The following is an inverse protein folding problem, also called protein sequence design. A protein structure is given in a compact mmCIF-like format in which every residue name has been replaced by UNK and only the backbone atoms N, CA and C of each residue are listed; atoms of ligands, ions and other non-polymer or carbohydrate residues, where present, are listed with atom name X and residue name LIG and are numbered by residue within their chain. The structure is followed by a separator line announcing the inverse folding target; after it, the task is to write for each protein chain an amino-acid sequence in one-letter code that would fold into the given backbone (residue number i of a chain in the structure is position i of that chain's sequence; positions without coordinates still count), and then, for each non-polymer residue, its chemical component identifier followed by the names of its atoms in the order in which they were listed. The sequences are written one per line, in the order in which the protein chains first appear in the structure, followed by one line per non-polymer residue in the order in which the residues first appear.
data_IF_941290762217
#
_entry.id   IF_941290762217
#
_cell.length_a   1.000
_cell.length_b   1.000
_cell.length_c   1.000
_cell.angle_alpha   90.00
_cell.angle_beta   90.00
_cell.angle_gamma   90.00
#
_symmetry.space_group_name_H-M   'P 1'
#
loop_
_entity.id
_entity.type
_entity.pdbx_description
1 polymer ?
#
# COMPACT_ATOMS: atom_id res chain seq x y z
N UNK A 1 -6.45 -14.79 -15.19
CA UNK A 1 -7.24 -14.84 -14.23
C UNK A 1 -6.56 -16.59 -13.80
N UNK A 2 -6.89 -17.19 -14.61
CA UNK A 2 -6.86 -18.27 -13.66
C UNK A 2 -5.14 -18.75 -13.43
N UNK A 3 -4.12 -18.67 -14.79
CA UNK A 3 -2.83 -18.97 -15.13
C UNK A 3 -2.35 -18.21 -13.51
N UNK A 4 -1.81 -17.09 -12.94
CA UNK A 4 -1.47 -16.37 -12.12
C UNK A 4 -2.24 -16.94 -10.68
N UNK A 5 -3.56 -17.22 -10.66
CA UNK A 5 -3.78 -17.88 -9.16
C UNK A 5 -3.19 -19.43 -8.84
N UNK A 6 -3.37 -20.16 -10.11
CA UNK A 6 -3.29 -21.47 -10.16
C UNK A 6 -0.95 -21.69 -9.66
N UNK A 7 -0.70 -20.49 -10.24
CA UNK A 7 0.91 -20.23 -10.35
C UNK A 7 1.23 -19.95 -8.74
N UNK A 8 0.58 -19.02 -9.09
CA UNK A 8 0.91 -18.84 -6.51
C UNK A 8 0.11 -19.53 -5.69
N UNK A 9 -1.10 -20.19 -6.46
CA UNK A 9 -1.62 -21.85 -5.00
C UNK A 9 -0.38 -22.15 -5.17
N UNK A 10 0.08 -22.91 -6.53
CA UNK A 10 0.86 -24.10 -6.90
C UNK A 10 2.33 -23.61 -5.90
N UNK A 11 2.88 -22.65 -6.16
CA UNK A 11 3.89 -22.08 -5.48
C UNK A 11 3.58 -21.80 -4.02
N UNK A 12 2.70 -21.54 -3.30
CA UNK A 12 2.34 -21.13 -2.26
C UNK A 12 2.67 -23.09 -1.75
N UNK A 13 1.98 -23.96 -2.47
CA UNK A 13 2.04 -25.40 -1.56
C UNK A 13 3.17 -26.05 -1.55
N UNK A 14 4.07 -25.83 -2.91
CA UNK A 14 5.67 -26.04 -2.84
C UNK A 14 6.51 -25.16 -1.97
N UNK A 15 5.95 -24.03 -1.01
CA UNK A 15 6.80 -23.54 -0.21
C UNK A 15 6.41 -23.93 1.08
N UNK A 16 4.92 -24.58 1.61
CA UNK A 16 4.14 -25.17 2.74
C UNK A 16 5.42 -25.63 3.54
N UNK A 17 5.88 -25.79 4.48
CA UNK A 17 7.01 -25.92 5.17
C UNK A 17 8.48 -25.11 5.41
N UNK A 18 8.59 -24.13 4.89
CA UNK A 18 9.88 -23.61 4.50
C UNK A 18 9.72 -22.06 5.14
N UNK A 19 8.45 -21.74 4.84
CA UNK A 19 8.39 -20.25 5.49
C UNK A 19 6.77 -20.11 6.19
N UNK A 20 6.40 -19.40 7.05
CA UNK A 20 5.07 -18.95 7.08
C UNK A 20 3.89 -18.08 6.16
N UNK A 21 3.18 -19.16 6.05
CA UNK A 21 2.21 -18.42 4.92
C UNK A 21 2.15 -16.78 4.49
N UNK A 22 2.00 -16.47 5.64
CA UNK A 22 1.98 -14.37 5.84
C UNK A 22 3.19 -13.53 5.19
N UNK A 23 4.22 -14.50 5.43
CA UNK A 23 5.61 -13.94 5.40
C UNK A 23 5.60 -13.91 3.45
N UNK A 24 5.23 -14.74 3.31
CA UNK A 24 5.04 -15.32 1.49
C UNK A 24 4.65 -14.56 0.72
N UNK A 25 3.30 -13.76 1.23
CA UNK A 25 2.49 -13.25 0.66
C UNK A 25 3.03 -11.27 0.70
N UNK A 26 3.44 -11.48 2.09
CA UNK A 26 4.09 -10.03 1.93
C UNK A 26 4.95 -9.59 0.57
N UNK A 27 6.21 -10.95 0.48
CA UNK A 27 6.62 -10.94 -0.38
C UNK A 27 6.85 -10.71 -1.58
N UNK A 28 5.27 -11.55 -2.24
CA UNK A 28 5.08 -11.37 -3.49
C UNK A 28 4.17 -9.97 -3.30
N UNK A 29 3.49 -9.49 -2.83
CA UNK A 29 2.65 -8.46 -2.82
C UNK A 29 4.31 -7.33 -2.97
N UNK A 30 5.27 -7.54 -2.18
CA UNK A 30 6.44 -6.49 -2.64
C UNK A 30 6.78 -6.92 -3.70
N UNK A 31 7.10 -8.16 -4.41
CA UNK A 31 7.59 -8.08 -5.91
C UNK A 31 6.52 -7.36 -7.25
N UNK A 32 5.34 -7.93 -6.87
CA UNK A 32 4.25 -7.25 -7.64
C UNK A 32 4.79 -5.40 -7.50
N UNK A 33 4.75 -4.96 -6.05
CA UNK A 33 4.70 -3.41 -6.10
C UNK A 33 5.44 -2.84 -6.45
N UNK A 34 6.92 -3.72 -6.54
CA UNK A 34 8.29 -3.13 -7.10
C UNK A 34 7.91 -3.15 -8.41
N UNK A 35 7.58 -4.31 -9.44
CA UNK A 35 7.61 -3.94 -10.66
C UNK A 35 6.66 -2.68 -11.11
N UNK A 36 5.11 -2.66 -10.56
CA UNK A 36 4.33 -1.61 -10.90
C UNK A 36 5.32 -0.41 -10.70
N UNK A 37 6.24 0.10 -9.80
CA UNK A 37 6.82 1.08 -9.53
C UNK A 37 7.72 1.05 -10.54
N UNK A 38 8.11 0.10 -10.78
CA UNK A 38 9.60 0.24 -12.10
C UNK A 38 8.64 0.23 -13.47
N UNK A 39 7.48 -0.33 -13.70
CA UNK A 39 7.02 0.25 -15.19
C UNK A 39 6.37 1.68 -15.05
N UNK A 40 5.70 2.25 -14.03
CA UNK A 40 4.88 3.34 -14.41
C UNK A 40 6.12 4.61 -13.71
N UNK A 41 7.45 4.40 -13.58
CA UNK A 41 8.69 5.05 -13.78
C UNK A 41 9.08 5.35 -14.79
N UNK A 42 8.84 4.24 -15.62
CA UNK A 42 9.81 4.04 -16.87
C UNK A 42 8.74 4.39 -17.89
N UNK A 43 7.77 4.26 -17.62
CA UNK A 43 6.70 4.67 -18.73
C UNK A 43 6.40 6.17 -18.52
N UNK A 44 6.47 7.05 -17.26
CA UNK A 44 6.09 8.06 -17.08
C UNK A 44 7.47 9.23 -17.79
N UNK A 45 8.51 8.56 -17.67
CA UNK A 45 10.22 9.39 -18.21
C UNK A 45 10.09 9.24 -19.06
N UNK A 46 9.89 8.05 -19.86
CA UNK A 46 9.89 7.80 -21.28
C UNK A 46 8.93 8.56 -22.05
N UNK A 47 7.37 9.25 -21.76
CA UNK A 47 6.32 9.86 -22.38
C UNK A 47 7.68 11.48 -22.00
N UNK A 48 7.73 11.76 -21.04
CA UNK A 48 8.59 13.09 -21.10
C UNK A 48 9.36 13.70 -22.45
N UNK A 49 10.47 12.42 -22.14
CA UNK A 49 11.89 11.98 -22.65
C UNK A 49 11.28 11.90 -24.56
N UNK A 50 10.40 11.32 -25.06
CA UNK A 50 9.91 11.36 -26.55
C UNK A 50 10.21 12.50 -27.16
N UNK A 51 10.20 13.83 -26.63
CA UNK A 51 10.13 14.82 -27.63
C UNK A 51 11.58 15.15 -27.97
N UNK A 52 12.60 14.69 -27.07
CA UNK A 52 14.28 14.41 -26.94
C UNK A 52 14.70 13.72 -28.13
N UNK A 53 14.03 12.60 -28.15
CA UNK A 53 14.23 11.35 -29.12
C UNK A 53 14.98 10.55 -28.20
N UNK A 54 14.84 10.50 -27.29
CA UNK A 54 15.99 9.54 -25.85
C UNK A 54 14.77 9.22 -25.24
N UNK A 55 15.16 7.53 -24.40
CA UNK A 55 14.25 6.94 -23.41
C UNK A 55 14.95 7.08 -22.09
N UNK A 56 14.48 6.82 -21.26
CA UNK A 56 14.67 6.94 -19.94
C UNK A 56 15.82 6.68 -19.28
N UNK A 57 16.33 5.01 -20.18
CA UNK A 57 17.99 4.68 -19.72
C UNK A 57 18.38 5.68 -20.31
N UNK A 58 18.65 6.05 -21.78
CA UNK A 58 19.64 7.27 -22.20
C UNK A 58 19.59 8.58 -21.55
N UNK A 59 18.95 8.50 -21.00
CA UNK A 59 19.18 9.92 -19.83
C UNK A 59 20.00 10.01 -18.47
N UNK A 60 19.81 8.72 -18.14
CA UNK A 60 20.86 8.51 -17.48
C UNK A 60 22.50 7.98 -17.96
N UNK A 61 22.74 8.07 -19.52
CA UNK A 61 24.31 7.96 -19.61
C UNK A 61 25.19 9.37 -19.28
N UNK A 62 26.46 8.75 -19.37
CA UNK A 62 27.31 9.99 -18.84
C UNK A 62 27.06 11.32 -19.65
N UNK A 63 27.13 11.23 -20.97
CA UNK A 63 26.70 12.14 -21.92
C UNK A 63 25.37 13.14 -21.85
N UNK A 64 24.39 12.57 -21.30
CA UNK A 64 23.24 13.28 -20.95
C UNK A 64 22.54 13.31 -19.45
N UNK A 65 23.40 13.11 -18.79
CA UNK A 65 22.91 12.90 -16.87
C UNK A 65 22.69 14.53 -16.47
N UNK A 66 23.57 15.28 -17.26
CA UNK A 66 23.49 16.50 -17.01
C UNK A 66 22.04 17.30 -17.36
N UNK A 67 21.78 16.91 -18.35
CA UNK A 67 20.80 17.76 -19.13
C UNK A 67 19.38 17.30 -18.86
N UNK A 68 19.53 15.76 -19.12
CA UNK A 68 18.18 15.14 -18.64
C UNK A 68 18.20 14.44 -17.52
N UNK A 69 19.13 13.54 -17.11
CA UNK A 69 18.90 12.63 -15.65
C UNK A 69 18.52 13.50 -14.87
N UNK A 70 19.25 14.34 -14.18
CA UNK A 70 18.91 15.17 -13.15
C UNK A 70 17.65 15.82 -13.01
N UNK A 71 16.68 16.31 -14.14
CA UNK A 71 15.69 16.65 -14.16
C UNK A 71 14.71 15.56 -14.25
N UNK A 72 14.94 14.24 -14.78
CA UNK A 72 14.14 13.37 -14.85
C UNK A 72 13.57 12.76 -13.30
N UNK A 73 14.98 12.50 -12.70
CA UNK A 73 15.03 12.20 -11.36
C UNK A 73 13.95 13.24 -10.59
N UNK A 74 14.87 14.82 -10.44
CA UNK A 74 13.78 15.84 -9.37
C UNK A 74 12.05 15.47 -10.05
N UNK A 75 11.74 15.31 -11.18
CA UNK A 75 10.39 15.06 -11.84
C UNK A 75 9.55 14.19 -11.32
N UNK A 76 10.41 13.06 -11.29
CA UNK A 76 10.14 11.89 -10.44
C UNK A 76 9.96 11.90 -9.36
N UNK A 77 10.58 12.22 -8.63
CA UNK A 77 10.21 12.24 -6.98
C UNK A 77 9.48 13.30 -7.00
N UNK A 78 9.32 14.16 -7.25
CA UNK A 78 7.83 15.64 -7.37
C UNK A 78 6.29 14.67 -7.77
N UNK A 79 5.93 14.20 -8.94
CA UNK A 79 5.20 13.86 -9.71
C UNK A 79 4.97 12.36 -9.03
N UNK A 80 5.52 11.54 -9.00
CA UNK A 80 5.57 10.27 -8.48
C UNK A 80 5.99 10.07 -7.04
N UNK A 81 6.75 10.92 -6.39
CA UNK A 81 6.70 10.63 -5.38
C UNK A 81 8.02 10.11 -4.66
N UNK A 82 8.78 8.99 -5.89
CA UNK A 82 9.73 7.74 -5.61
C UNK A 82 10.48 8.10 -7.25
N UNK A 83 11.73 7.44 -7.11
CA UNK A 83 12.89 7.32 -7.59
C UNK A 83 13.52 5.84 -7.53
N UNK A 84 13.62 5.34 -8.76
CA UNK A 84 14.13 4.18 -8.96
C UNK A 84 15.14 4.25 -10.57
N UNK A 85 16.42 4.30 -10.08
CA UNK A 85 17.65 4.40 -11.77
C UNK A 85 17.15 3.48 -12.73
N UNK A 86 17.27 3.88 -14.08
CA UNK A 86 17.72 2.92 -15.08
C UNK A 86 17.88 1.00 -15.15
N UNK A 87 18.55 0.89 -14.01
CA UNK A 87 19.57 -0.37 -14.29
C UNK A 87 18.89 -0.88 -13.40
N UNK A 88 18.04 -0.21 -12.23
CA UNK A 88 17.47 -1.10 -11.00
C UNK A 88 15.92 -1.64 -11.54
N UNK A 89 15.75 -1.09 -12.97
CA UNK A 89 14.33 -1.49 -12.90
C UNK A 89 13.32 -2.79 -13.51
N UNK A 90 12.55 -3.35 -12.96
CA UNK A 90 12.33 -4.65 -12.96
C UNK A 90 12.72 -5.40 -13.92
N UNK A 91 12.87 -5.14 -15.35
CA UNK A 91 13.17 -5.71 -16.47
C UNK A 91 14.45 -6.25 -16.81
N UNK A 92 15.80 -4.95 -15.81
CA UNK A 92 16.88 -5.36 -15.24
C UNK A 92 17.31 -6.22 -14.48
N UNK A 93 16.41 -6.47 -13.30
CA UNK A 93 16.63 -7.33 -12.43
C UNK A 93 16.56 -9.20 -12.90
N UNK A 94 15.41 -8.90 -13.78
CA UNK A 94 14.96 -10.27 -14.13
C UNK A 94 16.08 -10.70 -15.10
N UNK A 95 16.83 -10.36 -15.55
CA UNK A 95 18.01 -10.05 -16.58
C UNK A 95 19.56 -10.84 -16.01
N UNK A 96 19.63 -11.15 -14.61
CA UNK A 96 20.71 -11.19 -13.73
C UNK A 96 20.60 -12.71 -13.43
N UNK A 97 21.71 -13.51 -13.11
CA UNK A 97 21.87 -14.54 -12.78
C UNK A 97 21.48 -14.87 -11.37
N UNK A 98 21.82 -14.03 -10.34
CA UNK A 98 21.05 -14.14 -9.16
C UNK A 98 20.03 -12.99 -9.21
N UNK A 99 18.46 -13.23 -9.42
CA UNK A 99 17.97 -12.34 -9.18
C UNK A 99 17.37 -11.80 -8.32
N UNK A 100 17.44 -12.96 -6.73
CA UNK A 100 16.40 -12.58 -5.56
C UNK A 100 17.84 -11.47 -5.34
N UNK A 101 18.58 -11.72 -5.19
CA UNK A 101 19.71 -10.94 -3.89
C UNK A 101 19.83 -9.55 -4.83
N UNK A 102 20.10 -9.47 -6.35
CA UNK A 102 19.51 -8.41 -7.15
C UNK A 102 17.95 -7.27 -6.57
N UNK A 103 16.97 -7.99 -6.68
CA UNK A 103 15.64 -8.08 -6.24
C UNK A 103 15.74 -6.70 -4.86
N UNK A 104 16.53 -7.42 -4.23
CA UNK A 104 16.55 -7.25 -2.75
C UNK A 104 17.80 -5.58 -2.74
N UNK A 105 18.35 -5.76 -3.46
CA UNK A 105 19.85 -4.55 -3.35
C UNK A 105 18.76 -3.08 -3.95
N UNK A 106 18.15 -3.74 -5.12
CA UNK A 106 17.05 -2.72 -5.76
C UNK A 106 16.08 -2.23 -5.02
N UNK A 107 15.17 -3.24 -4.33
CA UNK A 107 13.96 -2.47 -3.42
C UNK A 107 14.64 -1.02 -2.34
N UNK A 108 15.86 -1.61 -1.69
CA UNK A 108 16.45 -0.66 -0.94
C UNK A 108 16.97 0.56 -1.31
N UNK A 109 17.25 0.02 -3.01
CA UNK A 109 17.87 1.96 -3.48
C UNK A 109 16.65 2.95 -3.97
N UNK A 110 15.74 2.26 -3.56
CA UNK A 110 14.23 3.13 -3.90
C UNK A 110 14.42 4.27 -2.99
N UNK A 111 14.49 5.67 -3.45
CA UNK A 111 14.58 6.69 -3.36
C UNK A 111 13.25 7.44 -3.29
N UNK A 112 12.68 7.33 -1.74
CA UNK A 112 11.46 7.61 -1.39
C UNK A 112 11.53 9.73 -1.67
N UNK A 113 10.41 10.69 -1.43
CA UNK A 113 10.54 12.16 -1.35
C UNK A 113 9.88 11.88 0.18
N UNK A 114 8.79 11.18 0.27
CA UNK A 114 8.39 11.04 1.54
C UNK A 114 8.98 10.07 2.66
N UNK A 115 9.88 10.10 3.58
CA UNK A 115 10.37 9.67 4.43
C UNK A 115 9.55 8.37 5.50
N UNK A 116 8.46 9.00 5.59
CA UNK A 116 7.61 7.70 6.04
C UNK A 116 7.29 6.35 5.57
N UNK A 117 7.84 6.43 3.79
CA UNK A 117 7.97 5.47 2.63
C UNK A 117 9.04 4.58 2.99
N UNK A 118 10.45 5.11 3.46
CA UNK A 118 11.78 4.68 3.59
C UNK A 118 11.73 3.14 4.45
N UNK A 119 10.54 3.00 5.19
CA UNK A 119 10.23 1.25 5.94
C UNK A 119 9.55 0.85 4.86
N UNK A 120 9.17 1.14 4.07
CA UNK A 120 7.78 0.12 3.55
C UNK A 120 8.44 -1.67 2.80
N UNK A 121 9.96 -0.78 2.63
CA UNK A 121 10.12 -2.86 2.20
C UNK A 121 10.76 -3.55 3.42
N UNK A 122 11.43 -2.59 4.79
CA UNK A 122 12.17 -3.62 5.84
C UNK A 122 11.46 -4.72 6.01
N UNK A 123 9.82 -5.14 6.12
CA UNK A 123 9.76 -6.56 6.19
C UNK A 123 9.69 -7.86 5.02
N UNK A 124 10.53 -7.74 3.59
CA UNK A 124 10.51 -8.22 3.11
C UNK A 124 12.07 -8.60 3.08
N UNK A 125 12.87 -9.36 2.77
CA UNK A 125 14.19 -10.18 2.63
C UNK A 125 14.33 -11.10 1.60
N UNK A 126 14.28 -10.62 0.12
CA UNK A 126 14.35 -11.42 -1.21
C UNK A 126 15.62 -12.21 -1.20
N UNK A 127 16.95 -11.80 -0.11
CA UNK A 127 18.28 -12.14 -0.05
C UNK A 127 18.24 -13.37 0.76
N UNK A 128 17.57 -13.52 1.73
CA UNK A 128 17.38 -14.76 2.87
C UNK A 128 17.03 -15.48 1.95
N UNK A 129 15.70 -15.32 0.95
CA UNK A 129 15.07 -16.81 0.61
C UNK A 129 16.08 -17.28 -0.62
N UNK A 130 17.00 -16.78 -1.15
CA UNK A 130 17.83 -17.37 -2.30
C UNK A 130 19.05 -18.45 -1.03
N UNK A 131 18.38 -18.32 -0.14
CA UNK A 131 19.82 -19.64 0.91
C UNK A 131 19.03 -20.85 0.78
N UNK A 132 18.19 -20.72 0.42
CA UNK A 132 17.39 -22.24 0.68
C UNK A 132 17.31 -22.17 -1.10
N UNK A 133 17.80 -23.28 -1.71
CA UNK A 133 17.59 -23.41 -3.25
C UNK A 133 16.48 -24.06 -3.72
N UNK A 134 15.42 -24.56 -3.15
CA UNK A 134 13.95 -24.87 -3.79
C UNK A 134 13.54 -23.51 -3.34
N UNK A 135 13.18 -23.31 -2.03
CA UNK A 135 13.06 -21.50 -2.22
C UNK A 135 12.99 -20.45 -2.83
N UNK A 136 14.33 -20.59 -3.48
CA UNK A 136 14.83 -19.51 -4.57
C UNK A 136 14.24 -19.79 -5.50
N UNK A 137 14.29 -21.17 -6.36
CA UNK A 137 13.92 -21.65 -7.70
C UNK A 137 12.49 -21.54 -7.59
N UNK A 138 11.81 -21.50 -6.84
CA UNK A 138 10.32 -21.55 -6.24
C UNK A 138 10.13 -19.75 -6.59
N UNK A 139 10.59 -19.19 -5.64
CA UNK A 139 10.65 -17.62 -5.96
C UNK A 139 10.82 -17.00 -6.97
N UNK A 140 11.96 -17.14 -7.80
CA UNK A 140 12.27 -16.47 -9.11
C UNK A 140 11.51 -17.34 -10.10
N UNK A 141 10.69 -18.49 -10.15
CA UNK A 141 9.63 -18.31 -11.18
C UNK A 141 8.52 -17.70 -10.94
N UNK A 142 8.09 -17.40 -9.52
CA UNK A 142 6.81 -16.44 -9.51
C UNK A 142 7.48 -15.03 -9.99
N UNK A 143 8.62 -14.90 -9.74
CA UNK A 143 8.62 -13.04 -10.12
C UNK A 143 9.14 -12.49 -11.58
N UNK A 144 9.57 -14.22 -12.03
CA UNK A 144 9.47 -14.28 -13.79
C UNK A 144 7.96 -14.40 -14.36
N UNK A 145 7.29 -15.03 -13.41
CA UNK A 145 5.58 -15.04 -13.98
C UNK A 145 4.94 -14.19 -13.61
N UNK A 146 5.09 -12.86 -12.76
CA UNK A 146 5.19 -11.69 -12.39
C UNK A 146 4.92 -10.55 -13.44
N UNK A 147 5.89 -11.12 -14.05
CA UNK A 147 6.63 -9.92 -15.64
C UNK A 147 5.37 -10.23 -16.85
N UNK A 148 5.00 -11.18 -16.19
CA UNK A 148 3.70 -11.39 -17.24
C UNK A 148 2.69 -10.15 -17.01
N UNK A 149 1.92 -9.89 -16.14
CA UNK A 149 1.19 -8.81 -15.53
C UNK A 149 1.51 -7.86 -16.09
N UNK A 150 0.48 -7.01 -16.69
CA UNK A 150 0.34 -5.79 -17.12
C UNK A 150 -0.78 -4.88 -16.00
N UNK A 151 0.25 -3.57 -16.18
CA UNK A 151 -0.78 -2.67 -15.10
C UNK A 151 -1.50 -1.67 -15.79
N UNK A 152 -2.55 -2.20 -16.97
CA UNK A 152 -3.53 -1.72 -17.20
C UNK A 152 -5.00 -2.00 -16.12
N UNK A 153 -6.26 -0.86 -16.34
CA UNK A 153 -7.26 -1.58 -15.99
C UNK A 153 -7.87 -3.06 -15.32
N UNK A 154 -7.90 -3.82 -16.74
CA UNK A 154 -8.02 -5.17 -16.32
C UNK A 154 -7.38 -6.36 -15.26
N UNK A 155 -6.02 -5.59 -15.37
CA UNK A 155 -4.93 -6.52 -14.07
C UNK A 155 -5.08 -5.49 -12.93
N UNK A 156 -5.73 -4.12 -12.88
CA UNK A 156 -6.21 -3.84 -11.47
C UNK A 156 -7.18 -4.66 -10.27
N UNK A 157 -7.48 -5.42 -11.40
CA UNK A 157 -8.94 -6.27 -10.51
C UNK A 157 -8.22 -7.65 -10.25
N UNK A 158 -7.24 -7.82 -10.79
CA UNK A 158 -6.46 -8.92 -10.39
C UNK A 158 -5.28 -8.57 -9.62
N UNK A 159 -4.76 -7.80 -8.82
CA UNK A 159 -4.11 -7.30 -7.78
C UNK A 159 -4.93 -7.46 -7.01
N UNK A 160 -6.02 -6.46 -6.69
CA UNK A 160 -7.53 -6.12 -6.11
C UNK A 160 -7.56 -7.73 -5.68
N UNK A 161 -8.01 -8.89 -6.99
CA UNK A 161 -7.96 -10.39 -6.17
C UNK A 161 -6.65 -10.85 -5.41
N UNK A 162 -5.71 -10.76 -5.57
CA UNK A 162 -4.83 -11.15 -4.48
C UNK A 162 -4.76 -10.54 -3.44
N UNK A 163 -4.92 -8.99 -3.05
CA UNK A 163 -5.10 -8.72 -2.16
C UNK A 163 -6.29 -9.71 -1.33
N UNK A 164 -7.26 -9.64 -1.81
CA UNK A 164 -8.64 -10.59 -0.92
C UNK A 164 -7.94 -11.66 -0.74
N UNK A 165 -7.37 -12.17 -2.01
CA UNK A 165 -6.72 -13.71 -1.84
C UNK A 165 -6.12 -13.95 0.00
N UNK A 166 -5.17 -12.92 0.16
CA UNK A 166 -4.26 -12.88 1.18
C UNK A 166 -4.54 -12.40 2.24
N UNK A 167 -5.07 -11.11 2.27
CA UNK A 167 -5.94 -10.63 3.26
C UNK A 167 -7.71 -11.47 3.75
N UNK A 168 -8.16 -12.52 3.39
CA UNK A 168 -9.09 -13.03 3.85
C UNK A 168 -9.91 -12.45 5.32
N UNK A 169 -9.65 -12.66 6.08
CA UNK A 169 -10.26 -12.25 7.41
C UNK A 169 -10.41 -10.89 7.38
N UNK A 170 -9.51 -10.13 7.05
CA UNK A 170 -9.04 -8.98 7.23
C UNK A 170 -9.73 -7.73 5.82
N UNK A 171 -10.26 -8.75 4.93
CA UNK A 171 -11.23 -7.66 3.75
C UNK A 171 -12.15 -7.89 3.97
N UNK A 172 -12.52 -6.57 3.77
CA UNK A 172 -14.10 -5.83 3.85
C UNK A 172 -15.03 -6.60 2.20
N UNK A 173 -15.52 -7.10 2.21
CA UNK A 173 -15.75 -7.52 1.00
C UNK A 173 -16.38 -5.77 0.18
N UNK A 174 -16.47 -6.32 -1.14
CA UNK A 174 -16.10 -5.43 -2.09
C UNK A 174 -17.77 -4.14 -2.06
N UNK A 175 -18.37 -5.44 -2.15
CA UNK A 175 -20.20 -4.72 -1.96
C UNK A 175 -20.13 -4.35 -1.03
N UNK A 176 -20.10 -4.47 0.57
CA UNK A 176 -19.81 -3.67 1.42
C UNK A 176 -19.32 -2.37 1.34
N UNK A 177 -18.40 -2.56 0.65
CA UNK A 177 -16.94 -1.02 0.59
C UNK A 177 -17.57 -0.51 -0.40
N UNK A 178 -18.42 -0.19 -1.50
CA UNK A 178 -19.08 0.48 -2.79
C UNK A 178 -20.32 0.76 -1.72
N UNK A 179 -21.19 -0.25 -0.60
CA UNK A 179 -22.24 0.49 0.00
C UNK A 179 -22.12 1.23 0.41
N UNK A 180 -20.77 0.99 1.59
CA UNK A 180 -20.29 1.85 2.49
C UNK A 180 -20.27 3.58 1.62
N UNK A 181 -19.03 3.60 0.60
CA UNK A 181 -18.37 4.49 -0.22
C UNK A 181 -19.40 5.18 -0.68
N UNK A 182 -20.92 5.00 -1.32
CA UNK A 182 -22.32 5.70 -1.92
C UNK A 182 -23.11 6.25 -0.53
N UNK A 183 -22.87 6.04 0.64
CA UNK A 183 -23.60 6.36 1.92
C UNK A 183 -22.93 7.52 2.26
N UNK A 184 -21.61 7.17 2.22
CA UNK A 184 -21.03 8.57 2.99
C UNK A 184 -20.70 9.72 2.25
N UNK A 185 -20.58 9.22 0.69
CA UNK A 185 -20.55 10.44 -0.61
C UNK A 185 -21.76 11.16 -0.43
N UNK A 186 -22.98 10.88 0.28
CA UNK A 186 -24.23 11.78 -0.73
C UNK A 186 -24.20 12.86 -0.46
N UNK A 187 -24.07 13.56 -2.14
CA UNK A 187 -23.97 14.98 -2.27
C UNK A 187 -22.75 15.56 -1.82
N UNK A 188 -21.81 14.89 -2.19
CA UNK A 188 -20.23 14.80 -1.60
C UNK A 188 -19.41 14.30 -3.07
N UNK A 189 -19.76 15.68 -4.08
CA UNK A 189 -18.59 15.23 -5.45
C UNK A 189 -17.33 15.60 -5.09
N UNK A 190 -16.71 16.52 -4.10
CA UNK A 190 -15.41 16.72 -3.64
C UNK A 190 -15.39 16.29 -2.07
N UNK A 191 -14.11 16.03 -1.64
CA UNK A 191 -13.75 15.66 -0.28
C UNK A 191 -12.84 15.79 -0.27
N UNK A 192 -12.10 16.52 0.97
CA UNK A 192 -10.74 17.23 1.69
C UNK A 192 -10.18 16.23 1.76
N UNK A 193 -10.68 15.69 3.11
CA UNK A 193 -10.19 14.62 4.10
C UNK A 193 -11.25 13.51 4.56
N UNK A 194 -10.42 12.16 4.06
CA UNK A 194 -11.09 11.29 4.33
C UNK A 194 -10.31 10.26 5.62
N UNK A 195 -10.72 10.05 6.11
CA UNK A 195 -10.40 8.94 7.46
C UNK A 195 -10.93 7.64 7.65
N UNK A 196 -10.14 6.24 7.75
CA UNK A 196 -10.54 5.12 8.39
C UNK A 196 -9.36 4.71 9.23
N UNK A 197 -10.01 4.36 10.57
CA UNK A 197 -9.72 4.24 11.93
C UNK A 197 -9.54 2.56 11.80
N UNK A 198 -9.51 1.75 11.15
CA UNK A 198 -9.21 0.33 10.68
C UNK A 198 -9.40 0.44 9.91
N UNK A 199 -7.86 0.63 8.88
CA UNK A 199 -7.87 1.07 7.39
C UNK A 199 -7.73 -0.56 6.98
N UNK A 200 -6.82 -1.55 7.37
CA UNK A 200 -6.50 -2.80 6.87
C UNK A 200 -5.19 -2.28 5.91
N UNK A 201 -5.95 -3.12 4.66
CA UNK A 201 -5.09 -2.55 3.21
C UNK A 201 -5.52 -1.15 2.63
N UNK A 202 -6.43 -0.53 3.32
CA UNK A 202 -6.52 0.68 2.67
C UNK A 202 -8.07 0.76 1.56
N UNK A 203 -8.26 -1.10 1.49
CA UNK A 203 -9.14 -1.17 0.06
C UNK A 203 -10.45 -0.69 0.27
N UNK A 204 -11.03 -0.29 1.52
CA UNK A 204 -12.40 0.40 1.89
C UNK A 204 -12.21 1.80 1.50
N UNK A 205 -11.21 2.52 1.76
CA UNK A 205 -10.60 3.83 1.63
C UNK A 205 -10.75 4.26 0.29
N UNK A 206 -10.19 2.96 -1.04
CA UNK A 206 -9.98 3.43 -2.29
C UNK A 206 -11.20 3.35 -2.75
N UNK A 207 -12.18 2.44 -2.45
CA UNK A 207 -13.52 2.75 -3.04
C UNK A 207 -14.56 4.00 -3.20
N UNK A 208 -13.87 5.28 -2.25
CA UNK A 208 -14.43 6.40 -2.16
C UNK A 208 -13.84 7.03 -3.41
N UNK A 209 -12.68 6.67 -4.22
CA UNK A 209 -12.78 7.54 -5.88
C UNK A 209 -13.72 7.34 -6.62
N UNK A 210 -14.05 6.12 -6.59
CA UNK A 210 -15.11 6.07 -7.42
C UNK A 210 -16.75 7.05 -7.45
N UNK A 211 -16.98 7.90 -6.40
CA UNK A 211 -17.92 8.34 -5.92
C UNK A 211 -17.29 9.63 -5.97
N UNK A 212 -16.21 10.19 -5.42
CA UNK A 212 -15.90 11.46 -5.07
C UNK A 212 -14.24 11.59 -5.43
N UNK A 213 -14.18 12.73 -5.86
CA UNK A 213 -12.83 13.30 -5.72
C UNK A 213 -11.94 13.46 -4.33
N UNK A 214 -11.35 13.18 -4.10
CA UNK A 214 -10.86 12.86 -3.13
C UNK A 214 -9.15 13.33 -2.67
N UNK A 215 -9.12 14.82 -2.01
CA UNK A 215 -7.49 15.07 -1.95
C UNK A 215 -6.68 14.79 -0.74
N UNK A 216 -7.10 13.81 0.36
CA UNK A 216 -6.02 13.75 1.63
C UNK A 216 -6.67 12.28 1.86
N UNK A 217 -6.49 11.33 2.15
CA UNK A 217 -6.45 10.26 2.92
C UNK A 217 -5.79 10.08 4.14
N UNK A 218 -6.42 9.22 5.28
CA UNK A 218 -5.88 9.10 6.88
C UNK A 218 -6.14 7.84 6.97
N UNK A 219 -5.62 6.99 7.71
CA UNK A 219 -6.14 5.54 8.13
C UNK A 219 -4.93 5.19 8.98
N UNK A 220 -5.40 4.73 9.84
CA UNK A 220 -4.41 3.94 11.18
C UNK A 220 -5.04 2.08 10.95
N UNK A 221 -3.71 1.45 11.38
CA UNK A 221 -3.59 0.15 11.11
C UNK A 221 -3.03 -0.52 12.22
N UNK A 222 -3.20 -0.97 13.35
CA UNK A 222 -2.14 -1.50 14.17
C UNK A 222 -1.45 -3.02 13.83
N UNK A 223 -1.61 -4.05 12.62
CA UNK A 223 -0.88 -4.54 12.00
C UNK A 223 0.22 -4.14 10.81
N UNK A 224 1.66 -4.76 11.50
CA UNK A 224 2.10 -4.14 10.20
C UNK A 224 2.10 -4.32 9.31
N UNK A 225 2.28 -5.59 8.72
CA UNK A 225 1.83 -6.63 6.92
C UNK A 225 0.25 -5.23 6.33
N UNK A 226 -0.66 -5.12 7.41
CA UNK A 226 -1.45 -4.81 6.78
C UNK A 226 -0.92 -3.30 6.23
N UNK A 227 -0.22 -2.53 7.43
CA UNK A 227 -0.02 -1.22 7.41
C UNK A 227 0.73 -0.82 6.04
N UNK A 228 1.84 -1.69 5.53
CA UNK A 228 2.76 -1.57 4.92
C UNK A 228 2.06 -2.01 3.27
N UNK A 229 1.37 -3.12 3.40
CA UNK A 229 0.26 -3.29 2.24
C UNK A 229 -1.00 -2.08 1.87
N UNK A 230 -1.06 -1.47 2.98
CA UNK A 230 -2.33 -0.23 3.06
C UNK A 230 -1.76 0.94 1.54
N UNK A 231 -0.21 0.90 2.38
CA UNK A 231 0.74 2.03 1.82
C UNK A 231 0.85 2.15 0.13
N UNK A 232 1.42 0.52 0.24
CA UNK A 232 1.71 -0.33 -1.50
C UNK A 232 -0.01 0.25 -2.48
N UNK A 233 -1.12 -0.18 -1.34
CA UNK A 233 -2.11 -0.05 -2.04
C UNK A 233 -2.36 1.38 -2.30
N UNK A 234 -2.16 2.17 -1.69
CA UNK A 234 -2.72 3.81 -1.51
C UNK A 234 -1.57 4.01 -3.44
N UNK A 235 -0.71 4.10 -3.70
CA UNK A 235 0.47 4.23 -4.22
C UNK A 235 0.15 3.38 -5.71
N UNK A 236 -0.75 2.61 -5.51
CA UNK A 236 -0.78 1.65 -6.37
C UNK A 236 -1.96 1.69 -7.46
N UNK A 237 -2.64 2.56 -6.41
CA UNK A 237 -3.89 3.12 -6.84
C UNK A 237 -3.97 4.90 -7.74
N UNK A 238 -2.55 5.10 -7.75
CA UNK A 238 -2.38 6.33 -8.00
C UNK A 238 -2.00 7.35 -7.23
N UNK A 239 -2.16 7.38 -5.37
CA UNK A 239 -2.34 8.03 -5.23
C UNK A 239 -1.04 8.66 -4.46
N UNK A 240 -0.69 10.13 -5.48
CA UNK A 240 0.49 10.87 -4.62
C UNK A 240 1.02 10.93 -3.01
N UNK A 241 2.11 9.89 -2.68
CA UNK A 241 2.36 9.67 -1.24
C UNK A 241 2.46 11.14 -0.31
N UNK A 242 2.26 12.50 -1.20
CA UNK A 242 1.90 13.75 -0.47
C UNK A 242 0.24 13.87 0.05
N UNK A 243 -0.63 12.79 -0.60
CA UNK A 243 -1.88 13.05 -0.64
C UNK A 243 -2.66 11.85 0.23
N UNK A 244 -1.80 11.06 1.10
CA UNK A 244 -1.80 9.87 1.95
C UNK A 244 -0.63 9.71 3.46
N UNK A 245 -1.63 9.96 4.61
CA UNK A 245 -0.98 9.16 5.84
C UNK A 245 -1.48 8.01 6.82
N UNK A 246 -0.83 7.47 6.74
CA UNK A 246 -1.34 5.82 7.50
C UNK A 246 -0.29 6.06 8.51
N UNK A 247 -1.17 5.60 9.42
CA UNK A 247 -1.02 5.61 11.04
C UNK A 247 -0.23 4.07 11.70
N UNK A 248 1.21 3.27 11.94
CA UNK A 248 1.07 2.31 12.16
C UNK A 248 0.93 2.34 13.64
N UNK A 249 -0.61 1.86 14.08
CA UNK A 249 -0.61 1.97 15.50
C UNK A 249 -2.38 1.54 16.34
N UNK A 250 -2.62 1.08 17.20
CA UNK A 250 -4.12 1.19 17.62
C UNK A 250 -4.80 2.47 17.71
N UNK A 251 -5.61 2.82 16.98
CA UNK A 251 -6.79 3.45 16.98
C UNK A 251 -7.41 4.18 18.33
N UNK A 252 -7.55 2.87 19.21
CA UNK A 252 -8.46 3.14 20.34
C UNK A 252 -7.50 3.59 21.40
N UNK A 253 -6.25 3.59 21.22
CA UNK A 253 -5.60 4.00 22.57
C UNK A 253 -4.39 5.19 22.23
N UNK A 254 -4.61 5.65 20.69
CA UNK A 254 -3.48 6.27 20.11
C UNK A 254 -4.39 7.37 19.23
N UNK A 255 -4.90 8.36 19.98
CA UNK A 255 -5.22 9.68 19.19
C UNK A 255 -4.19 10.45 17.80
N UNK A 256 -5.16 10.66 16.89
CA UNK A 256 -3.99 11.28 16.13
C UNK A 256 -4.60 12.47 16.17
N UNK A 257 -3.48 13.90 15.78
CA UNK A 257 -4.18 15.43 15.41
C UNK A 257 -4.33 15.54 13.96
N UNK A 258 -5.61 15.05 13.39
CA UNK A 258 -5.85 14.95 12.69
C UNK A 258 -6.71 16.29 11.86
N UNK A 259 -6.08 16.58 10.91
CA UNK A 259 -7.18 17.85 10.28
C UNK A 259 -8.90 17.20 10.31
N UNK A 260 -9.84 18.45 10.12
CA UNK A 260 -11.14 18.05 10.17
C UNK A 260 -11.31 16.96 8.86
N UNK A 261 -12.35 15.91 9.62
CA UNK A 261 -12.58 15.06 8.79
C UNK A 261 -13.83 15.35 7.70
N UNK A 262 -13.90 15.22 6.71
CA UNK A 262 -15.41 15.30 5.18
C UNK A 262 -15.97 14.00 5.81
N UNK A 263 -15.02 12.85 5.84
CA UNK A 263 -16.13 11.50 5.64
C UNK A 263 -15.10 10.38 6.49
N UNK A 264 -15.52 9.94 7.81
CA UNK A 264 -15.17 9.05 8.08
C UNK A 264 -15.91 7.64 7.23
N UNK A 265 -14.78 6.49 7.12
CA UNK A 265 -15.54 5.15 6.36
C UNK A 265 -14.59 4.08 7.06
N UNK A 266 -14.81 3.29 7.95
CA UNK A 266 -14.07 1.88 8.18
C UNK A 266 -14.96 0.37 8.77
N UNK A 267 -14.10 -0.59 8.81
CA UNK A 267 -14.37 -1.84 9.00
C UNK A 267 -14.19 -2.38 10.31
N UNK A 268 -14.39 -1.68 11.63
CA UNK A 268 -13.64 -2.24 12.64
C UNK A 268 -13.78 -3.82 12.77
N UNK A 269 -12.75 -3.92 13.70
CA UNK A 269 -12.91 -5.66 14.10
C UNK A 269 -14.12 -5.62 15.19
N UNK A 270 -15.09 -6.75 15.03
CA UNK A 270 -16.04 -6.88 15.60
C UNK A 270 -15.99 -7.78 16.96
N UNK A 271 -16.25 -7.33 17.90
CA UNK A 271 -15.97 -8.05 19.45
C UNK A 271 -14.37 -8.03 20.16
N UNK A 272 -14.09 -6.96 19.91
CA UNK A 272 -12.48 -6.87 20.29
C UNK A 272 -12.56 -6.82 21.02
N UNK A 273 -11.65 -7.29 22.03
CA UNK A 273 -10.91 -6.61 23.47
C UNK A 273 -9.73 -5.65 22.82
N UNK A 274 -9.82 -4.76 23.65
CA UNK A 274 -8.82 -3.82 23.59
C UNK A 274 -8.47 -3.12 25.27
N UNK A 275 -6.89 -2.72 25.29
CA UNK A 275 -6.70 -1.73 26.24
C UNK A 275 -7.08 -0.53 27.03
N UNK A 276 -8.50 -0.85 27.73
CA UNK A 276 -9.44 0.46 28.44
C UNK A 276 -8.54 0.72 29.28
N UNK A 277 -7.75 1.03 29.47
CA UNK A 277 -6.94 1.54 30.93
C UNK A 277 -7.61 3.49 31.23
N UNK A 278 -7.08 3.19 32.39
CA UNK A 278 -7.43 4.55 33.05
C UNK A 278 -7.21 6.33 32.87
N UNK A 279 -5.71 5.99 31.96
CA UNK A 279 -5.56 7.25 31.37
C UNK A 279 -6.03 7.57 29.98
N UNK A 280 -6.95 6.71 29.28
CA UNK A 280 -7.66 7.17 28.60
C UNK A 280 -8.73 8.09 28.99
N UNK A 281 -9.28 7.63 30.37
CA UNK A 281 -10.18 8.95 31.01
C UNK A 281 -10.05 10.77 30.88
N UNK A 282 -8.71 10.37 30.46
CA UNK A 282 -8.44 12.26 29.79
C UNK A 282 -8.36 12.24 28.34
N UNK A 283 -8.37 11.23 27.75
CA UNK A 283 -8.21 11.67 26.19
C UNK A 283 -9.70 11.89 26.20
N UNK A 284 -10.01 13.09 25.18
CA UNK A 284 -10.60 14.15 24.81
C UNK A 284 -11.79 13.53 24.18
N UNK A 285 -11.78 12.10 23.45
CA UNK A 285 -12.56 11.19 22.61
C UNK A 285 -13.73 10.38 23.63
N UNK A 286 -13.51 9.97 24.89
CA UNK A 286 -13.84 9.56 26.14
C UNK A 286 -14.48 10.22 26.83
N UNK A 287 -14.69 11.32 26.82
CA UNK A 287 -14.68 12.49 28.06
C UNK A 287 -16.47 12.74 27.89
N UNK A 288 -16.90 12.99 26.54
CA UNK A 288 -18.63 13.14 26.65
C UNK A 288 -19.23 12.02 27.49
N UNK A 289 -18.88 10.77 27.67
CA UNK A 289 -19.76 9.52 28.23
C UNK A 289 -19.17 9.28 29.81
N UNK A 290 -17.62 9.79 29.80
CA UNK A 290 -17.45 9.84 31.16
C UNK A 290 -17.21 8.32 31.85
N UNK A 291 -17.34 7.63 31.10
CA UNK A 291 -16.94 6.24 31.25
C UNK A 291 -16.27 5.56 29.58
N UNK A 292 -15.31 4.20 29.80
CA UNK A 292 -15.02 3.82 29.00
C UNK A 292 -15.91 2.27 28.38
N UNK A 293 -15.82 2.55 27.08
CA UNK A 293 -16.35 0.88 26.68
C UNK A 293 -15.90 -0.19 27.27
N UNK A 294 -16.26 -1.47 27.05
CA UNK A 294 -15.78 -2.52 28.66
C UNK A 294 -15.03 -3.00 28.02
N UNK A 295 -13.52 -3.12 28.43
CA UNK A 295 -12.36 -4.29 27.75
C UNK A 295 -12.40 -5.38 27.16
N UNK A 296 -13.93 -5.93 27.28
CA UNK A 296 -13.85 -6.77 26.15
C UNK A 296 -14.67 -6.83 25.02
N UNK A 297 -14.84 -5.47 24.83
CA UNK A 297 -15.75 -4.79 23.60
C UNK A 297 -15.26 -3.69 23.47
N UNK A 298 -14.62 -3.26 21.92
CA UNK A 298 -14.05 -1.85 21.70
C UNK A 298 -14.96 -1.74 20.63
N UNK A 299 -16.27 -2.02 20.48
CA UNK A 299 -17.05 -0.81 19.17
C UNK A 299 -16.83 0.02 19.53
N UNK A 300 -17.43 0.77 20.79
CA UNK A 300 -17.80 1.59 21.09
C UNK A 300 -16.64 2.93 20.75
N UNK A 301 -15.50 2.65 21.61
CA UNK A 301 -14.35 2.76 21.35
C UNK A 301 -13.67 3.24 19.76
N UNK A 302 -13.91 2.04 19.10
CA UNK A 302 -13.73 2.74 17.57
C UNK A 302 -14.66 3.49 17.20
N UNK A 303 -15.74 3.73 17.57
CA UNK A 303 -16.89 4.64 17.14
C UNK A 303 -16.59 6.06 17.85
N UNK A 304 -16.24 6.49 18.86
CA UNK A 304 -15.59 7.40 19.63
C UNK A 304 -14.80 8.03 18.58
N UNK A 305 -13.63 7.14 18.32
CA UNK A 305 -12.53 7.68 17.31
C UNK A 305 -12.82 8.13 16.34
N UNK A 306 -13.76 7.62 15.53
CA UNK A 306 -14.55 8.11 14.46
C UNK A 306 -14.97 9.20 14.28
N UNK A 307 -15.82 9.60 15.41
CA UNK A 307 -16.94 10.64 15.15
C UNK A 307 -15.37 12.00 15.73
N UNK A 308 -14.93 11.53 16.37
CA UNK A 308 -14.05 12.62 17.18
C UNK A 308 -13.36 13.40 15.82
N UNK A 309 -12.71 12.83 15.14
CA UNK A 309 -11.90 14.29 14.29
C UNK A 309 -13.11 14.73 13.32
N UNK A 310 -14.72 13.97 12.98
CA UNK A 310 -15.50 14.27 12.27
C UNK A 310 -15.81 15.79 11.96
N UNK A 311 -15.90 16.28 11.09
CA UNK A 311 -16.06 17.78 10.84
C UNK A 311 -18.18 17.83 10.95
N UNK A 312 -18.15 19.45 11.50
CA UNK A 312 -19.75 19.51 11.88
C UNK A 312 -20.62 19.27 10.32
N UNK A 313 -20.17 19.22 9.35
CA UNK A 313 -20.94 18.54 7.64
C UNK A 313 -20.07 17.35 7.27
N UNK A 314 -19.49 16.67 8.33
CA UNK A 314 -19.43 15.24 7.82
C UNK A 314 -20.40 14.35 7.99
#
# INVERSE_FOLDING_TARGET
MVEINEILIDSSEKLRGHMEYLEYQHHIMGAIFYKYLSYTIEKENNKQLFKFNINYKEAFEKENIEFYGNKIKEDSLNNLGYFIKPEDLYPNILAEENILPKLDDAIRKIEFKKTSLNDLFNQINYKELSENEEVKNSFERIIKEINGLSFNKKHYDEIKYLMKFFLKKSYTPNEISILLSKLVSINKNEIENVYDATCGSASTLLFLKDEAKITNYYGQEINKNNYDLARMNMIMHGINPENFEIYNEDSTTKQRNLPAIDVVISHPPFLKKWDANDELLKDERFNTFKKLPPKSKADYAFIETMIYPLSDDG
#
